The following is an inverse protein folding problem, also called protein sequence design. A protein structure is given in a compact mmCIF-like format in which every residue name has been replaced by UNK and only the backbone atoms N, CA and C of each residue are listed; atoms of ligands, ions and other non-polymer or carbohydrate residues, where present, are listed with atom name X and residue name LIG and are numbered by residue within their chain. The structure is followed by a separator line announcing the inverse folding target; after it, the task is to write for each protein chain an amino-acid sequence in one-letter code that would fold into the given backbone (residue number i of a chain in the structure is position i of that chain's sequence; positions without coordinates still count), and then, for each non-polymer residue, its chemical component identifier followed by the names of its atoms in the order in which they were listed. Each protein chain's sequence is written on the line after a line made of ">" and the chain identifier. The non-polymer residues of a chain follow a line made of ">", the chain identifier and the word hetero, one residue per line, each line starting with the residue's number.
data_IF_422891573543
#
_entry.id   IF_422891573543
#
_cell.length_a   1.000
_cell.length_b   1.000
_cell.length_c   1.000
_cell.angle_alpha   90.00
_cell.angle_beta   90.00
_cell.angle_gamma   90.00
#
_symmetry.space_group_name_H-M   'P 1'
#
loop_
_entity.id
_entity.type
_entity.pdbx_description
1 polymer ?
#
# COMPACT_ATOMS: atom_id res chain seq x y z
N UNK A 1 32.26 -18.91 23.66
CA UNK A 1 30.73 -18.65 24.16
C UNK A 1 30.13 -17.36 23.95
N UNK A 2 28.93 -17.68 22.63
CA UNK A 2 28.76 -15.98 22.24
C UNK A 2 27.37 -16.17 23.78
N UNK A 3 27.56 -15.02 24.39
CA UNK A 3 26.60 -14.68 25.21
C UNK A 3 25.01 -14.68 25.05
N UNK A 4 24.29 -14.79 25.25
CA UNK A 4 22.74 -15.70 25.08
C UNK A 4 22.35 -14.05 25.24
N UNK A 5 21.97 -13.23 23.98
CA UNK A 5 21.06 -12.14 24.48
C UNK A 5 19.86 -12.61 25.51
N UNK A 6 19.45 -11.69 26.34
CA UNK A 6 18.28 -12.10 27.07
C UNK A 6 16.92 -11.31 26.25
N UNK A 7 15.92 -12.32 26.31
CA UNK A 7 14.75 -11.52 25.34
C UNK A 7 13.86 -11.27 26.18
N UNK A 8 14.55 -9.64 26.68
CA UNK A 8 14.09 -9.12 27.52
C UNK A 8 12.88 -8.20 26.27
N UNK A 9 11.52 -7.83 26.83
CA UNK A 9 10.84 -6.59 26.25
C UNK A 9 11.35 -5.53 26.16
N UNK A 10 12.55 -4.94 26.78
CA UNK A 10 13.05 -3.75 27.45
C UNK A 10 13.33 -2.91 25.95
N UNK A 11 14.32 -3.72 25.40
CA UNK A 11 14.59 -3.01 23.92
C UNK A 11 13.35 -2.95 23.16
N UNK A 12 11.96 -3.48 23.16
CA UNK A 12 10.84 -3.43 22.17
C UNK A 12 9.81 -2.48 23.29
N UNK A 13 10.24 -2.15 24.39
CA UNK A 13 9.25 -1.25 25.52
C UNK A 13 9.44 -0.35 25.54
N UNK A 14 10.81 0.29 24.91
CA UNK A 14 10.80 1.45 24.66
C UNK A 14 11.08 2.71 23.49
N UNK A 15 10.86 3.60 23.55
CA UNK A 15 11.41 4.61 22.45
C UNK A 15 12.79 5.11 21.76
N UNK A 16 13.18 3.34 22.06
CA UNK A 16 14.52 3.48 21.60
C UNK A 16 15.34 3.82 20.19
N UNK A 17 16.26 4.48 20.12
CA UNK A 17 16.52 5.21 18.74
C UNK A 17 15.21 5.86 17.74
N UNK A 18 14.37 6.20 18.72
CA UNK A 18 12.99 6.97 17.78
C UNK A 18 13.98 8.23 17.02
N UNK A 19 13.66 8.50 15.36
CA UNK A 19 14.24 9.53 14.91
C UNK A 19 13.06 10.12 14.37
N UNK A 20 13.13 11.32 14.93
CA UNK A 20 11.91 12.52 14.44
C UNK A 20 12.19 12.92 12.65
N UNK A 21 11.46 12.46 11.84
CA UNK A 21 11.35 12.82 10.53
C UNK A 21 10.16 14.04 10.41
N UNK A 22 10.45 14.97 9.30
CA UNK A 22 9.46 15.15 9.01
C UNK A 22 8.86 14.56 7.66
N UNK A 23 8.89 13.41 7.19
CA UNK A 23 9.02 12.57 5.93
C UNK A 23 8.98 11.01 6.29
N UNK A 24 7.83 9.86 5.43
CA UNK A 24 8.16 9.15 5.22
C UNK A 24 9.90 8.62 4.60
N UNK A 25 10.12 7.85 5.88
CA UNK A 25 11.36 6.78 4.43
C UNK A 25 11.00 6.21 3.17
N UNK A 26 11.94 6.72 2.15
CA UNK A 26 12.01 6.28 1.14
C UNK A 26 11.54 4.79 0.66
N UNK A 27 11.84 4.03 1.13
CA UNK A 27 11.56 2.42 1.33
C UNK A 27 10.23 2.38 1.38
N UNK A 28 9.60 3.09 2.83
CA UNK A 28 8.53 2.65 2.93
C UNK A 28 7.33 3.43 2.18
N UNK A 29 7.67 4.43 1.26
CA UNK A 29 6.91 5.50 0.77
C UNK A 29 6.94 4.22 -1.10
N UNK A 30 8.30 3.61 -0.93
CA UNK A 30 8.09 2.55 -2.23
C UNK A 30 7.49 1.30 -2.12
N UNK A 31 7.41 0.72 -0.79
CA UNK A 31 6.62 -0.12 -0.37
C UNK A 31 5.15 0.12 -0.53
N UNK A 32 4.94 1.46 -0.43
CA UNK A 32 3.37 2.17 0.22
C UNK A 32 3.05 2.42 -1.43
N UNK A 33 3.58 2.65 -2.64
CA UNK A 33 3.55 2.79 -3.86
C UNK A 33 3.08 1.48 -4.59
N UNK A 34 4.13 0.32 -4.16
CA UNK A 34 3.93 -1.18 -5.02
C UNK A 34 2.73 -2.01 -4.19
N UNK A 35 3.07 -2.21 -3.11
CA UNK A 35 2.04 -3.22 -2.76
C UNK A 35 0.01 -2.93 -2.99
N UNK A 36 -0.32 -3.76 -3.11
CA UNK A 36 -1.84 -3.80 -3.61
C UNK A 36 -2.51 -3.80 -2.37
N UNK A 37 -2.23 -4.20 -1.02
CA UNK A 37 -3.11 -4.54 0.33
C UNK A 37 -2.20 -4.05 1.17
N UNK A 38 -2.91 -3.66 2.34
CA UNK A 38 -2.44 -3.43 3.58
C UNK A 38 -2.83 -4.14 4.70
N UNK A 39 -2.80 -3.82 5.94
CA UNK A 39 -3.18 -4.53 6.54
C UNK A 39 -4.11 -3.52 7.62
N UNK A 40 -4.97 -2.84 7.70
CA UNK A 40 -5.59 -2.06 8.63
C UNK A 40 -5.93 -2.96 10.17
N UNK A 41 -5.18 -2.51 10.87
CA UNK A 41 -5.78 -3.00 12.94
C UNK A 41 -6.27 -1.88 13.25
N UNK A 42 -7.63 -2.58 13.70
CA UNK A 42 -8.40 -1.49 14.99
C UNK A 42 -8.81 -2.23 16.14
N UNK A 43 -9.08 -1.29 17.08
CA UNK A 43 -9.60 -2.05 17.84
C UNK A 43 -10.45 -0.97 18.84
N UNK A 44 -12.03 -1.86 19.82
CA UNK A 44 -12.80 -1.32 20.09
C UNK A 44 -12.59 -2.43 21.27
N UNK A 45 -13.44 -1.62 22.69
CA UNK A 45 -13.02 -2.87 24.16
C UNK A 45 -12.84 -3.74 24.23
N UNK A 46 -11.24 -3.12 23.70
CA UNK A 46 -9.73 -4.09 24.17
C UNK A 46 -9.91 -5.49 23.03
N UNK A 47 -10.92 -5.68 21.91
CA UNK A 47 -10.83 -5.99 21.06
C UNK A 47 -10.31 -6.08 19.94
N UNK A 48 -9.23 -6.51 19.21
CA UNK A 48 -8.29 -6.40 18.12
C UNK A 48 -9.37 -6.87 17.31
N UNK A 49 -8.98 -6.36 16.11
CA UNK A 49 -10.03 -6.84 14.51
C UNK A 49 -8.98 -6.19 13.71
N UNK A 50 -8.44 -7.29 12.87
CA UNK A 50 -7.72 -6.67 11.27
C UNK A 50 -8.32 -6.94 10.02
N UNK A 51 -7.98 -6.61 9.07
CA UNK A 51 -8.72 -6.37 7.67
C UNK A 51 -7.68 -6.29 6.74
N UNK A 52 -7.65 -7.16 5.46
CA UNK A 52 -6.94 -6.63 4.37
C UNK A 52 -7.57 -6.02 3.99
N UNK A 53 -7.35 -4.12 3.33
CA UNK A 53 -8.00 -3.55 2.51
C UNK A 53 -7.15 -3.35 0.81
N UNK A 54 -7.50 -3.07 0.24
CA UNK A 54 -7.36 -2.03 -1.05
C UNK A 54 -7.14 -0.84 -0.24
N UNK A 55 -5.76 -0.20 -0.71
CA UNK A 55 -6.22 1.34 -0.77
C UNK A 55 -5.36 2.38 -1.41
N UNK A 56 -5.29 3.30 -1.73
CA UNK A 56 -4.37 4.46 -2.10
C UNK A 56 -3.36 5.04 -1.50
N UNK A 57 -2.32 5.18 -1.41
CA UNK A 57 -1.39 6.20 -1.06
C UNK A 57 -1.37 7.92 -2.43
N UNK A 58 -1.68 8.47 -1.52
CA UNK A 58 -1.32 9.82 -1.75
C UNK A 58 -0.25 10.91 -1.16
N UNK A 59 0.54 10.96 -2.05
CA UNK A 59 1.39 11.78 -1.30
C UNK A 59 1.13 13.02 -0.84
N UNK A 60 0.19 13.66 -1.39
CA UNK A 60 -1.01 15.04 -1.41
C UNK A 60 -2.20 15.27 -1.96
N UNK A 61 -3.06 15.98 -1.25
CA UNK A 61 -4.27 16.32 -2.04
C UNK A 61 -4.83 18.27 -1.79
N UNK A 62 -5.73 17.84 -2.23
CA UNK A 62 -6.35 19.58 -2.52
C UNK A 62 -6.73 19.41 -0.93
N UNK A 63 -7.11 18.89 -0.49
CA UNK A 63 -7.60 18.31 1.30
C UNK A 63 -6.53 18.19 1.99
N UNK A 64 -5.51 18.21 2.31
CA UNK A 64 -3.88 17.74 2.98
C UNK A 64 -2.90 17.77 1.94
N UNK A 65 -1.69 18.62 2.63
CA UNK A 65 -0.27 18.77 2.50
C UNK A 65 0.44 17.47 2.89
N UNK A 66 -0.07 16.57 3.52
CA UNK A 66 0.29 15.53 4.15
C UNK A 66 0.27 14.39 3.36
N UNK A 67 1.27 13.34 3.37
CA UNK A 67 0.72 11.69 2.87
C UNK A 67 -0.35 11.31 3.34
N UNK A 68 -1.07 10.97 2.71
CA UNK A 68 -2.67 10.32 2.79
C UNK A 68 -3.27 8.89 2.16
N UNK A 69 -3.54 7.89 3.20
CA UNK A 69 -3.98 6.67 2.95
C UNK A 69 -5.30 6.20 2.69
N UNK A 70 -5.88 6.50 1.81
CA UNK A 70 -7.47 6.22 0.95
C UNK A 70 -7.44 4.99 1.54
N UNK A 71 -8.84 4.51 1.72
CA UNK A 71 -9.98 3.33 1.51
C UNK A 71 -10.84 3.10 1.48
N UNK A 72 -11.47 2.82 0.98
CA UNK A 72 -13.14 2.64 1.16
C UNK A 72 -13.76 1.30 1.78
N UNK A 73 -14.79 2.14 2.42
CA UNK A 73 -15.65 0.44 3.46
C UNK A 73 -17.30 0.59 3.01
N UNK A 74 -17.39 -0.67 3.63
CA UNK A 74 -18.82 -0.42 3.75
C UNK A 74 -19.39 -0.21 5.10
N UNK A 75 -19.78 1.03 5.24
CA UNK A 75 -20.57 1.61 6.39
C UNK A 75 -21.17 0.75 7.65
N UNK A 76 -21.62 -0.32 7.33
CA UNK A 76 -22.45 -1.47 7.93
C UNK A 76 -20.88 -2.23 8.69
N UNK A 77 -19.78 -2.03 8.04
CA UNK A 77 -18.95 -2.89 8.47
C UNK A 77 -18.31 -2.89 9.94
N UNK A 78 -17.54 -3.86 10.54
CA UNK A 78 -17.13 -3.98 11.81
C UNK A 78 -15.78 -2.94 11.78
N UNK A 79 -15.12 -2.59 9.96
CA UNK A 79 -13.69 -1.71 10.67
C UNK A 79 -14.35 -0.36 10.65
N UNK A 80 -15.87 0.09 10.07
CA UNK A 80 -16.60 1.45 10.09
C UNK A 80 -17.12 1.28 11.51
N UNK A 81 -17.63 0.70 12.11
CA UNK A 81 -18.40 0.64 13.69
C UNK A 81 -17.07 0.42 14.41
N UNK A 82 -15.59 -0.11 14.46
CA UNK A 82 -14.46 0.51 15.40
C UNK A 82 -13.95 1.89 15.06
N UNK A 83 -13.49 2.35 13.79
CA UNK A 83 -13.21 3.57 13.50
C UNK A 83 -14.00 4.55 14.09
N UNK A 84 -15.09 4.56 13.76
CA UNK A 84 -16.35 5.38 14.36
C UNK A 84 -15.99 5.80 16.60
N UNK A 85 -15.91 4.48 16.56
CA UNK A 85 -15.88 4.36 18.47
C UNK A 85 -14.24 4.92 18.82
N UNK A 86 -13.00 4.44 18.12
CA UNK A 86 -11.35 4.59 18.29
C UNK A 86 -10.75 4.88 16.82
N UNK A 87 -10.36 6.06 16.89
CA UNK A 87 -9.22 6.17 15.56
C UNK A 87 -7.96 5.83 15.67
N UNK A 88 -7.79 5.56 16.38
CA UNK A 88 -6.55 5.08 16.50
C UNK A 88 -6.19 3.80 15.61
N UNK A 89 -5.44 3.29 14.63
CA UNK A 89 -5.19 2.99 14.50
C UNK A 89 -3.76 2.45 14.07
N UNK A 90 -3.51 1.03 13.49
CA UNK A 90 -2.28 0.48 13.03
C UNK A 90 -2.48 -0.05 11.80
N UNK A 91 -1.60 0.32 10.68
CA UNK A 91 -1.26 -0.24 9.37
C UNK A 91 -0.39 -1.34 9.49
N UNK A 92 0.14 -2.22 8.28
CA UNK A 92 0.77 -3.25 8.20
C UNK A 92 0.42 -2.84 6.51
N UNK A 93 2.03 -2.83 5.68
CA UNK A 93 2.01 -2.50 4.47
C UNK A 93 3.38 -3.23 4.30
N UNK A 94 3.52 -4.24 3.59
CA UNK A 94 4.62 -5.20 3.03
C UNK A 94 4.40 -5.35 1.42
N UNK A 95 5.90 -5.85 0.98
CA UNK A 95 6.08 -6.21 -0.49
C UNK A 95 5.87 -8.05 -1.17
N UNK A 96 6.05 -8.39 0.12
CA UNK A 96 6.04 -10.00 -0.18
C UNK A 96 4.97 -11.05 -1.13
N UNK A 97 3.48 -10.12 -1.00
CA UNK A 97 2.26 -10.96 -1.67
C UNK A 97 1.46 -11.03 -2.81
N UNK A 98 1.58 -9.10 -2.91
CA UNK A 98 1.06 -8.34 -4.38
C UNK A 98 1.54 -7.72 -4.44
N UNK A 99 2.41 -7.72 -5.63
CA UNK A 99 2.62 -6.16 -6.58
C UNK A 99 1.60 -5.95 -7.42
N UNK A 100 1.17 -4.90 -7.50
CA UNK A 100 0.38 -4.46 -8.52
C UNK A 100 1.24 -4.66 -9.61
N UNK A 101 0.70 -5.16 -10.70
CA UNK A 101 0.48 -5.47 -12.24
C UNK A 101 1.09 -4.03 -12.43
N UNK A 102 2.46 -4.24 -12.97
CA UNK A 102 3.28 -2.98 -13.88
C UNK A 102 2.16 -3.05 -14.80
N UNK A 103 1.57 -1.41 -14.60
CA UNK A 103 0.72 -0.81 -15.11
C UNK A 103 1.13 -0.51 -16.03
N UNK A 104 1.12 -0.68 -17.45
CA UNK A 104 1.63 0.05 -18.30
C UNK A 104 2.02 1.32 -18.53
N UNK A 105 2.20 2.12 -17.80
CA UNK A 105 3.06 3.43 -17.96
C UNK A 105 4.07 3.45 -19.43
N UNK A 106 3.50 3.59 -20.54
CA UNK A 106 3.98 4.16 -21.77
C UNK A 106 3.16 5.37 -21.88
N UNK A 107 2.79 6.22 -20.96
CA UNK A 107 2.54 7.44 -21.55
C UNK A 107 4.03 8.19 -21.69
N UNK A 108 4.24 7.83 -23.22
CA UNK A 108 4.96 8.74 -24.02
C UNK A 108 4.10 9.31 -25.28
N UNK A 109 3.87 10.61 -24.77
CA UNK A 109 3.50 11.54 -25.81
C UNK A 109 4.06 12.14 -26.64
N UNK A 110 3.87 12.01 -27.94
CA UNK A 110 3.86 13.24 -29.23
C UNK A 110 5.16 12.76 -29.58
N UNK A 111 5.21 12.49 -31.71
CA UNK A 111 6.30 13.09 -32.53
C UNK A 111 6.48 11.86 -33.49
N UNK A 112 5.42 12.08 -34.44
CA UNK A 112 5.47 12.31 -36.12
C UNK A 112 6.50 11.13 -36.57
N UNK A 113 5.48 10.46 -37.69
CA UNK A 113 6.35 9.99 -38.96
C UNK A 113 7.34 10.21 -38.97
N UNK A 114 8.24 8.94 -38.84
CA UNK A 114 8.73 8.21 -40.25
C UNK A 114 9.49 6.75 -40.46
N UNK A 115 8.94 6.11 -41.46
CA UNK A 115 9.59 4.80 -42.08
C UNK A 115 10.42 4.29 -40.91
N UNK A 116 10.63 2.98 -40.72
CA UNK A 116 11.24 1.55 -40.62
C UNK A 116 10.66 0.85 -40.64
N UNK A 117 11.10 -0.30 -41.88
CA UNK A 117 11.20 -2.15 -41.26
C UNK A 117 11.42 -2.63 -40.06
N UNK A 118 11.06 -3.61 -39.43
CA UNK A 118 11.20 -4.18 -38.35
C UNK A 118 10.13 -5.01 -37.79
N UNK A 119 9.73 -5.61 -38.15
CA UNK A 119 8.84 -6.29 -37.43
C UNK A 119 8.98 -7.18 -36.12
N UNK A 120 8.02 -6.74 -35.16
CA UNK A 120 8.45 -6.98 -33.75
C UNK A 120 8.14 -8.34 -34.06
N UNK A 121 8.92 -9.33 -33.02
CA UNK A 121 8.90 -11.31 -32.71
C UNK A 121 7.62 -10.92 -32.18
N UNK A 122 6.57 -11.85 -32.27
CA UNK A 122 5.45 -12.59 -31.92
C UNK A 122 6.19 -13.19 -31.06
N UNK A 123 4.93 -13.11 -29.55
CA UNK A 123 4.94 -14.05 -29.02
C UNK A 123 5.10 -14.86 -28.54
N UNK A 124 6.56 -15.01 -27.84
CA UNK A 124 7.20 -15.74 -26.96
C UNK A 124 5.97 -15.98 -26.14
N UNK A 125 5.13 -16.97 -26.02
CA UNK A 125 4.35 -17.21 -24.95
C UNK A 125 5.31 -17.31 -23.79
N UNK A 126 5.17 -16.82 -22.19
CA UNK A 126 5.84 -16.38 -21.34
C UNK A 126 5.44 -17.47 -20.73
N UNK A 127 7.19 -18.37 -20.99
CA UNK A 127 7.16 -20.16 -20.58
C UNK A 127 6.56 -19.72 -19.11
N UNK A 128 6.07 -20.95 -18.54
CA UNK A 128 5.65 -21.47 -17.31
C UNK A 128 6.76 -20.75 -16.10
N UNK A 129 7.68 -21.67 -17.05
CA UNK A 129 9.09 -21.35 -16.07
C UNK A 129 9.67 -20.13 -15.75
N UNK A 130 9.76 -19.61 -16.98
CA UNK A 130 9.93 -17.47 -17.46
C UNK A 130 8.97 -16.95 -16.08
N UNK A 131 8.12 -17.16 -16.19
CA UNK A 131 7.20 -17.05 -14.97
C UNK A 131 7.59 -16.99 -13.77
N UNK A 132 7.60 -18.72 -13.62
CA UNK A 132 8.13 -18.99 -12.05
C UNK A 132 9.51 -18.21 -11.05
N UNK A 133 10.22 -17.83 -12.30
CA UNK A 133 11.61 -17.44 -12.04
C UNK A 133 11.29 -16.09 -11.89
N UNK A 134 10.48 -15.60 -12.29
CA UNK A 134 10.26 -14.10 -11.84
C UNK A 134 9.54 -13.88 -11.04
N UNK A 135 8.92 -14.73 -10.17
CA UNK A 135 8.24 -15.11 -9.31
C UNK A 135 8.59 -15.69 -8.14
N UNK A 136 9.81 -16.40 -8.58
CA UNK A 136 11.23 -16.61 -7.46
C UNK A 136 11.69 -15.66 -6.96
N UNK A 137 12.39 -14.92 -7.99
CA UNK A 137 13.36 -13.73 -7.91
C UNK A 137 12.53 -12.92 -6.92
N UNK A 138 11.03 -12.32 -7.00
CA UNK A 138 10.34 -11.35 -7.05
C UNK A 138 9.92 -11.27 -4.99
N UNK A 139 9.56 -13.41 -5.18
CA UNK A 139 9.35 -13.91 -3.45
C UNK A 139 10.95 -13.48 -2.60
N UNK A 140 11.67 -13.68 -3.19
CA UNK A 140 13.08 -13.98 -2.20
C UNK A 140 13.48 -12.03 -2.21
N UNK A 141 13.06 -10.88 -3.05
CA UNK A 141 13.74 -9.50 -3.21
C UNK A 141 12.40 -9.08 -2.43
N UNK A 142 12.05 -9.55 -1.40
CA UNK A 142 11.27 -8.95 -0.94
C UNK A 142 11.80 -8.95 0.53
N UNK A 143 11.65 -7.70 0.44
CA UNK A 143 12.72 -7.65 2.28
C UNK A 143 11.94 -6.26 2.89
N UNK A 144 10.89 -5.57 2.39
CA UNK A 144 10.54 -4.38 3.42
C UNK A 144 9.33 -4.72 4.08
N UNK A 145 8.91 -4.56 5.16
CA UNK A 145 7.27 -4.25 5.85
C UNK A 145 7.83 -3.38 7.06
N UNK A 146 6.31 -2.78 6.94
CA UNK A 146 6.35 -1.19 7.40
C UNK A 146 5.43 -1.39 8.38
N UNK A 147 5.52 -1.03 9.85
CA UNK A 147 4.09 -0.39 10.25
C UNK A 147 3.90 0.72 11.07
N UNK A 148 2.82 1.57 10.57
CA UNK A 148 2.90 2.68 10.74
C UNK A 148 1.63 2.97 11.91
N UNK A 149 1.78 3.47 12.97
CA UNK A 149 0.64 3.70 13.92
C UNK A 149 -0.12 5.59 13.68
N UNK A 150 -1.26 5.64 13.46
CA UNK A 150 -2.07 6.78 13.24
C UNK A 150 -3.26 6.99 13.85
N UNK A 151 -4.25 7.95 13.42
CA UNK A 151 -5.01 8.12 13.48
C UNK A 151 -5.91 8.04 12.01
N UNK A 152 -7.86 7.43 11.75
CA UNK A 152 -7.94 7.60 10.77
C UNK A 152 -9.29 8.56 10.92
N UNK A 153 -9.46 8.89 9.84
CA UNK A 153 -10.42 10.17 9.54
C UNK A 153 -12.09 9.10 8.71
N UNK A 154 -13.02 9.23 9.03
CA UNK A 154 -14.42 8.99 8.21
C UNK A 154 -14.75 9.83 7.88
N UNK A 155 -14.22 10.49 6.54
CA UNK A 155 -15.00 11.57 5.65
C UNK A 155 -16.31 11.72 5.61
N UNK A 156 -16.73 12.82 5.75
CA UNK A 156 -18.95 13.23 5.26
C UNK A 156 -19.24 12.92 4.20
N UNK A 157 -20.18 12.02 3.98
CA UNK A 157 -21.02 12.10 2.81
C UNK A 157 -21.35 13.14 2.10
N UNK A 158 -21.12 13.24 0.73
CA UNK A 158 -22.12 13.84 -0.14
C UNK A 158 -20.93 15.35 -0.19
N UNK A 159 -19.70 15.40 0.58
CA UNK A 159 -18.62 16.39 0.52
C UNK A 159 -18.26 15.70 -0.69
N UNK A 160 -17.25 17.00 -1.49
CA UNK A 160 -16.04 17.50 -2.23
C UNK A 160 -15.00 16.48 -2.07
N UNK A 161 -14.69 16.56 -0.63
CA UNK A 161 -14.09 15.34 0.18
C UNK A 161 -13.84 14.14 -0.22
N UNK A 162 -14.87 13.79 0.15
CA UNK A 162 -15.44 12.02 -0.42
C UNK A 162 -15.25 11.92 -1.82
N UNK A 163 -16.10 12.73 -2.59
CA UNK A 163 -16.17 12.78 -3.79
C UNK A 163 -14.52 12.12 -4.75
N UNK A 164 -13.52 13.50 -3.72
CA UNK A 164 -12.34 13.15 -4.83
C UNK A 164 -11.66 12.10 -4.29
N UNK A 165 -11.55 11.88 -3.18
CA UNK A 165 -10.66 10.36 -2.79
C UNK A 165 -11.50 9.09 -2.87
N UNK A 166 -12.65 9.12 -3.34
CA UNK A 166 -13.47 7.97 -3.87
C UNK A 166 -13.16 7.70 -5.48
N UNK A 167 -13.36 8.85 -6.08
CA UNK A 167 -12.67 8.86 -7.69
C UNK A 167 -11.19 8.40 -7.11
N UNK A 168 -10.15 9.07 -6.59
CA UNK A 168 -9.48 8.84 -6.94
C UNK A 168 -8.50 7.34 -6.20
N UNK A 169 -9.53 6.56 -5.51
CA UNK A 169 -9.08 5.22 -5.07
C UNK A 169 -9.82 3.86 -5.87
N UNK A 170 -11.01 4.82 -6.98
CA UNK A 170 -11.61 3.54 -7.32
C UNK A 170 -10.78 3.91 -9.03
N UNK A 171 -10.09 5.01 -9.58
CA UNK A 171 -9.75 4.97 -10.47
C UNK A 171 -8.17 4.07 -10.43
N UNK A 172 -7.37 4.38 -9.01
CA UNK A 172 -6.47 3.54 -8.97
C UNK A 172 -6.67 2.02 -8.51
N UNK A 173 -8.12 1.41 -7.92
CA UNK A 173 -8.51 0.40 -7.88
C UNK A 173 -9.09 -0.23 -9.29
N UNK A 174 -8.67 -0.27 -10.57
CA UNK A 174 -9.94 -0.59 -11.55
C UNK A 174 -9.02 -1.95 -11.37
N UNK A 175 -9.10 -2.85 -11.75
CA UNK A 175 -8.77 -4.14 -11.97
C UNK A 175 -10.00 -4.79 -12.61
N UNK A 176 -9.99 -5.25 -13.93
CA UNK A 176 -10.54 -5.91 -15.24
C UNK A 176 -10.94 -7.40 -14.00
N UNK A 177 -11.71 -7.77 -13.88
CA UNK A 177 -12.18 -9.26 -13.54
C UNK A 177 -11.58 -10.10 -14.74
N UNK A 178 -10.27 -10.88 -14.45
CA UNK A 178 -10.07 -11.51 -15.52
C UNK A 178 -11.05 -12.73 -15.30
#
# INVERSE_FOLDING_TARGET
>A
MAAEVPLNYEASAGATHLQVADCLPSEVVQCLQNARFLHLATCTNLFPHVSLMNYTYLPSSPYSTSPTIVMTTNPSSKKTINLISNPNVSLLVHDWVSHRPPTTSSTNRRGSSTTRTGSPPPEASRSSLASLLLNLNTSAMSSISATINGTAKVVDRGTDEEAYYKEMHLENNTFSEG
#
